data_IF_022026969369
#
_entry.id   IF_022026969369
#
_cell.length_a   1.000
_cell.length_b   1.000
_cell.length_c   1.000
_cell.angle_alpha   90.00
_cell.angle_beta   90.00
_cell.angle_gamma   90.00
#
_symmetry.space_group_name_H-M   'P 1'
#
loop_
_entity.id
_entity.type
_entity.pdbx_description
1 polymer ?
#
# COMPACT_ATOMS: atom_id res chain seq x y z
N UNK A 1 -9.32 13.48 -6.05
CA UNK A 1 -9.27 14.32 -4.85
C UNK A 1 -8.28 14.25 -4.09
N UNK A 2 -8.16 15.59 -3.21
CA UNK A 2 -6.78 14.98 -1.84
C UNK A 2 -7.23 14.13 -0.83
N UNK A 3 -6.29 13.44 -0.64
CA UNK A 3 -6.62 12.50 0.71
C UNK A 3 -5.96 13.34 1.59
N UNK A 4 -6.20 12.42 3.34
CA UNK A 4 -5.50 13.05 4.28
C UNK A 4 -4.16 13.11 4.21
N UNK A 5 -3.45 12.22 3.19
CA UNK A 5 -1.83 12.49 3.38
C UNK A 5 -1.66 13.75 2.69
N UNK A 6 -2.56 14.26 1.79
CA UNK A 6 -2.13 15.76 1.31
C UNK A 6 -1.79 16.95 2.24
N UNK A 7 -3.11 16.49 3.04
CA UNK A 7 -3.15 17.52 4.25
C UNK A 7 -1.83 17.10 5.54
N UNK A 8 -1.55 16.27 5.47
CA UNK A 8 0.33 16.21 6.24
C UNK A 8 0.91 16.51 5.53
N UNK A 9 1.10 16.22 4.42
CA UNK A 9 2.13 16.61 3.15
C UNK A 9 1.85 17.03 2.28
N UNK A 10 2.06 18.62 1.58
CA UNK A 10 1.14 19.07 0.65
C UNK A 10 2.17 18.50 -1.00
N UNK A 11 3.42 18.21 -0.67
CA UNK A 11 4.07 17.52 -1.85
C UNK A 11 3.59 16.19 -1.98
N UNK A 12 3.00 15.37 -1.38
CA UNK A 12 2.83 14.06 -0.73
C UNK A 12 2.40 13.64 -3.05
N UNK A 13 2.62 12.89 -3.20
CA UNK A 13 2.44 12.35 -4.35
C UNK A 13 2.36 13.59 -6.07
N UNK A 14 3.01 14.74 -5.46
CA UNK A 14 3.37 15.75 -6.35
C UNK A 14 4.19 15.48 -7.44
N UNK A 15 5.03 14.71 -7.84
CA UNK A 15 6.01 14.31 -8.81
C UNK A 15 4.83 13.46 -9.64
N UNK A 16 3.71 12.82 -9.32
CA UNK A 16 3.06 12.12 -10.73
C UNK A 16 2.46 12.85 -11.59
N UNK A 17 2.70 12.63 -12.67
CA UNK A 17 1.90 13.43 -13.96
C UNK A 17 0.21 12.58 -13.69
N UNK A 18 -0.22 13.85 -13.98
CA UNK A 18 -2.30 13.92 -13.99
C UNK A 18 -2.29 12.56 -15.54
N UNK A 19 -3.54 12.34 -15.04
CA UNK A 19 -3.69 11.04 -15.46
C UNK A 19 -4.56 11.76 -17.43
N UNK A 20 -3.67 11.32 -18.11
CA UNK A 20 -4.52 10.97 -19.41
C UNK A 20 -6.06 11.17 -19.64
N UNK A 21 -6.74 12.71 -20.85
CA UNK A 21 -7.50 12.70 -20.81
C UNK A 21 -8.67 11.97 -21.17
N UNK A 22 -8.01 10.99 -22.12
CA UNK A 22 -8.62 10.09 -22.65
C UNK A 22 -8.92 8.97 -21.92
N UNK A 23 -8.12 8.60 -20.92
CA UNK A 23 -7.75 7.46 -19.98
C UNK A 23 -9.35 8.25 -18.51
N UNK A 24 -9.33 8.88 -18.21
CA UNK A 24 -9.89 10.04 -17.16
C UNK A 24 -11.45 9.88 -17.66
N UNK A 25 -11.59 9.60 -18.56
CA UNK A 25 -12.93 9.79 -19.48
C UNK A 25 -13.58 7.93 -19.33
N UNK A 26 -12.35 7.35 -19.24
CA UNK A 26 -12.91 5.53 -19.72
C UNK A 26 -13.06 5.26 -17.89
N UNK A 27 -12.31 5.88 -16.93
CA UNK A 27 -12.78 5.31 -15.76
C UNK A 27 -14.38 5.26 -14.79
N UNK A 28 -15.28 6.26 -15.26
CA UNK A 28 -16.75 6.48 -15.04
C UNK A 28 -17.62 5.00 -15.77
N UNK A 29 -16.99 4.54 -17.00
CA UNK A 29 -17.38 3.72 -17.91
C UNK A 29 -16.99 2.75 -17.48
N UNK A 30 -15.82 2.11 -17.26
CA UNK A 30 -15.47 1.17 -16.51
C UNK A 30 -16.05 0.47 -15.06
N UNK A 31 -16.27 1.59 -13.81
CA UNK A 31 -16.76 1.36 -13.12
C UNK A 31 -18.70 0.86 -13.35
N UNK A 32 -19.37 2.14 -14.45
CA UNK A 32 -20.89 0.90 -14.58
C UNK A 32 -20.61 0.35 -14.81
N UNK A 33 -19.69 -0.16 -15.92
CA UNK A 33 -19.71 -2.01 -16.41
C UNK A 33 -19.38 -2.72 -15.37
N UNK A 34 -18.27 -2.65 -14.42
CA UNK A 34 -18.00 -3.58 -13.29
C UNK A 34 -19.66 -3.60 -12.17
N UNK A 35 -20.03 -2.30 -12.75
CA UNK A 35 -21.39 -2.59 -11.16
C UNK A 35 -22.44 -3.01 -12.04
N UNK A 36 -22.55 -2.99 -13.63
CA UNK A 36 -23.82 -3.52 -14.02
C UNK A 36 -23.37 -5.30 -14.11
N UNK A 37 -22.44 -5.78 -13.98
CA UNK A 37 -21.93 -7.13 -14.23
C UNK A 37 -22.27 -7.67 -12.89
N UNK A 38 -22.78 -6.76 -12.04
CA UNK A 38 -22.37 -7.36 -10.27
C UNK A 38 -21.87 -7.27 -9.53
N UNK A 39 -20.51 -6.53 -9.84
CA UNK A 39 -19.13 -6.40 -9.22
C UNK A 39 -19.49 -4.68 -8.17
N UNK A 40 -19.42 -5.18 -7.10
CA UNK A 40 -19.25 -4.22 -5.69
C UNK A 40 -18.59 -3.18 -5.74
N UNK A 41 -18.51 -1.70 -6.68
CA UNK A 41 -17.48 -0.86 -6.86
C UNK A 41 -17.44 0.02 -5.52
N UNK A 42 -16.03 -0.42 -4.69
CA UNK A 42 -16.38 0.95 -3.55
C UNK A 42 -15.60 2.07 -3.46
N UNK A 43 -15.93 3.05 -3.26
CA UNK A 43 -15.35 4.08 -3.29
C UNK A 43 -14.95 5.05 -2.31
N UNK A 44 -14.36 5.68 -1.54
CA UNK A 44 -14.56 6.99 -0.10
C UNK A 44 -13.46 8.12 -0.29
N UNK A 45 -14.37 8.99 -0.77
CA UNK A 45 -13.88 10.60 -0.80
C UNK A 45 -13.21 10.72 0.34
N UNK A 46 -11.75 11.04 0.53
CA UNK A 46 -10.59 11.64 1.38
C UNK A 46 -9.63 10.35 1.17
N UNK A 47 -9.83 9.07 1.21
CA UNK A 47 -9.31 7.78 1.15
C UNK A 47 -8.62 7.43 -0.10
N UNK A 48 -7.72 6.49 -0.21
CA UNK A 48 -7.26 5.82 -1.17
C UNK A 48 -7.48 5.02 -1.38
N UNK A 49 -7.09 3.89 -2.44
CA UNK A 49 -7.89 2.82 -2.83
C UNK A 49 -6.96 2.18 -1.98
N UNK A 50 -5.91 1.77 -1.66
CA UNK A 50 -4.84 0.94 -0.93
C UNK A 50 -5.41 1.05 0.86
N UNK A 51 -6.67 2.37 1.31
CA UNK A 51 -6.86 2.34 2.20
C UNK A 51 -7.90 1.45 2.42
N UNK A 52 -9.14 1.54 1.27
CA UNK A 52 -10.43 0.96 1.22
C UNK A 52 -9.75 -0.73 1.07
N UNK A 53 -8.88 -0.88 0.96
CA UNK A 53 -8.27 -2.66 0.50
C UNK A 53 -7.67 -2.87 1.95
N UNK A 54 -7.11 -2.00 2.38
CA UNK A 54 -6.84 -2.71 3.58
C UNK A 54 -7.59 -2.72 4.76
N UNK A 55 -8.68 -1.74 4.68
CA UNK A 55 -9.64 -1.51 5.64
C UNK A 55 -10.63 -2.89 5.52
N UNK A 56 -10.82 -3.68 4.24
CA UNK A 56 -11.63 -4.70 3.66
C UNK A 56 -11.18 -5.57 3.67
N UNK A 57 -9.60 -5.98 3.28
CA UNK A 57 -9.04 -6.96 4.10
C UNK A 57 -8.65 -7.09 5.73
N UNK A 58 -8.85 -6.41 6.60
CA UNK A 58 -8.89 -6.31 7.91
C UNK A 58 -10.26 -6.74 8.73
N UNK A 59 -11.74 -6.08 7.91
CA UNK A 59 -12.73 -6.61 7.90
C UNK A 59 -13.05 -8.21 7.89
N UNK A 60 -12.55 -8.77 6.53
CA UNK A 60 -12.43 -10.11 6.34
C UNK A 60 -11.53 -10.72 7.03
N UNK A 61 -10.60 -10.43 7.08
CA UNK A 61 -9.97 -11.63 8.82
C UNK A 61 -10.47 -11.42 9.49
N UNK A 62 -11.28 -10.66 10.67
CA UNK A 62 -12.25 -10.04 11.76
C UNK A 62 -12.96 -10.89 11.53
N UNK A 63 -13.86 -10.98 10.10
CA UNK A 63 -14.89 -12.12 10.23
C UNK A 63 -14.44 -13.58 10.05
N UNK A 64 -13.33 -14.19 10.04
CA UNK A 64 -12.81 -15.31 9.76
C UNK A 64 -12.53 -15.62 8.05
N UNK A 65 -12.37 -14.69 7.16
CA UNK A 65 -12.87 -14.78 5.97
C UNK A 65 -11.31 -14.92 5.63
N UNK A 66 -10.58 -15.67 4.52
CA UNK A 66 -9.55 -15.65 3.87
C UNK A 66 -9.83 -13.92 2.81
N UNK A 67 -8.97 -13.23 2.31
CA UNK A 67 -9.06 -12.29 1.93
C UNK A 67 -7.77 -11.85 0.39
N UNK A 68 -8.22 -12.29 -0.61
CA UNK A 68 -6.92 -11.84 -1.70
C UNK A 68 -6.98 -10.34 -2.19
N UNK A 69 -5.75 -9.11 -1.96
CA UNK A 69 -5.88 -8.30 -2.64
C UNK A 69 -4.64 -8.68 -3.79
N UNK A 70 -5.64 -8.21 -5.51
CA UNK A 70 -5.18 -8.18 -6.52
C UNK A 70 -4.18 -6.79 -6.94
N UNK A 71 -3.02 -6.25 -7.06
CA UNK A 71 -2.78 -5.12 -6.92
C UNK A 71 -1.49 -5.50 -7.31
N UNK A 72 -0.77 -4.17 -8.46
CA UNK A 72 0.43 -4.07 -8.76
C UNK A 72 1.23 -3.38 -7.86
N UNK A 73 0.67 -2.69 -6.78
CA UNK A 73 1.17 -1.97 -5.90
C UNK A 73 2.17 -2.65 -4.87
N UNK A 74 3.44 -2.38 -4.24
CA UNK A 74 4.10 -3.30 -2.87
C UNK A 74 3.68 -3.15 -1.77
N UNK A 75 3.18 -1.94 -2.19
CA UNK A 75 2.90 -0.97 -0.28
C UNK A 75 2.33 -1.86 0.18
N UNK A 76 0.89 -2.71 -0.39
CA UNK A 76 0.15 -3.60 0.21
C UNK A 76 0.72 -4.56 0.70
N UNK A 77 1.96 -4.93 0.42
CA UNK A 77 3.11 -6.22 1.31
C UNK A 77 2.64 -5.84 2.72
N UNK A 78 2.83 -4.52 3.47
CA UNK A 78 2.34 -4.50 5.30
C UNK A 78 1.18 -4.96 5.13
N UNK A 79 0.33 -5.15 4.70
CA UNK A 79 -1.22 -6.13 4.95
C UNK A 79 -1.16 -7.15 4.87
N UNK A 80 0.08 -8.10 4.80
CA UNK A 80 -0.49 -9.70 4.49
C UNK A 80 -0.11 -10.46 5.61
N UNK A 81 -0.78 -11.24 5.73
CA UNK A 81 -1.00 -12.19 6.95
C UNK A 81 -1.27 -13.44 6.28
N UNK A 82 -1.26 -14.65 7.26
CA UNK A 82 -1.60 -15.95 7.01
C UNK A 82 -3.51 -15.68 6.26
N UNK A 83 -4.40 -14.66 6.84
CA UNK A 83 -5.51 -14.96 5.95
C UNK A 83 -5.56 -13.87 4.81
N UNK A 84 -4.40 -12.98 4.40
CA UNK A 84 -4.42 -11.95 3.74
C UNK A 84 -3.36 -12.15 2.67
N UNK A 85 -3.81 -12.66 1.53
CA UNK A 85 -2.87 -12.43 0.83
C UNK A 85 -2.74 -11.48 -0.58
N UNK A 86 -1.68 -10.98 -0.92
CA UNK A 86 -0.93 -10.09 -1.72
C UNK A 86 -0.67 -10.58 -3.04
N UNK A 87 -1.34 -10.07 -4.12
CA UNK A 87 -1.01 -11.03 -5.23
C UNK A 87 -0.25 -9.95 -6.42
N UNK A 88 0.48 -10.19 -6.71
CA UNK A 88 1.51 -8.90 -7.33
C UNK A 88 1.61 -9.81 -8.92
N UNK A 89 1.03 -9.39 -9.91
CA UNK A 89 0.86 -9.26 -11.03
C UNK A 89 2.39 -8.43 -11.41
N UNK A 90 3.20 -9.32 -12.19
CA UNK A 90 4.72 -8.47 -12.79
C UNK A 90 4.54 -8.42 -14.38
N UNK A 91 4.85 -7.68 -14.80
CA UNK A 91 5.11 -7.78 -16.71
C UNK A 91 6.32 -7.63 -16.84
N UNK A 92 7.25 -8.40 -17.13
CA UNK A 92 8.44 -8.68 -17.76
C UNK A 92 8.78 -8.34 -19.23
N UNK A 93 9.17 -8.00 -19.82
CA UNK A 93 9.17 -8.28 -21.50
C UNK A 93 7.82 -8.49 -22.43
N UNK A 94 6.76 -8.10 -21.89
CA UNK A 94 5.43 -9.04 -22.62
C UNK A 94 4.97 -10.10 -21.95
N UNK A 95 5.55 -10.72 -20.69
CA UNK A 95 5.22 -11.89 -20.07
C UNK A 95 4.90 -11.91 -18.61
N UNK A 96 3.68 -11.90 -18.46
CA UNK A 96 3.15 -11.63 -17.05
C UNK A 96 3.46 -12.68 -16.50
N UNK A 97 3.58 -12.44 -15.23
CA UNK A 97 4.06 -13.64 -13.89
C UNK A 97 2.93 -13.00 -12.36
N UNK A 98 2.79 -13.90 -11.67
CA UNK A 98 1.78 -13.86 -10.71
C UNK A 98 2.84 -14.02 -9.70
N UNK A 99 3.55 -13.39 -8.28
CA UNK A 99 4.01 -13.42 -7.81
C UNK A 99 2.66 -13.44 -6.02
N UNK A 100 2.59 -14.57 -5.16
CA UNK A 100 1.56 -14.62 -4.38
C UNK A 100 2.32 -14.29 -2.97
N UNK A 101 1.97 -13.48 -2.03
CA UNK A 101 2.79 -13.07 -0.92
C UNK A 101 1.73 -12.89 0.24
N UNK A 102 1.58 -14.18 1.32
CA UNK A 102 1.51 -14.07 2.94
C UNK A 102 2.57 -13.53 3.74
N UNK A 103 2.33 -13.54 4.65
CA UNK A 103 3.50 -12.60 5.82
C UNK A 103 4.48 -13.83 5.68
N UNK A 104 4.55 -14.66 5.38
CA UNK A 104 6.11 -15.90 5.48
C UNK A 104 6.98 -15.19 4.31
N UNK A 105 5.99 -15.79 2.90
CA UNK A 105 6.62 -14.94 1.86
C UNK A 105 7.12 -13.64 2.06
N UNK A 106 6.64 -12.74 2.40
CA UNK A 106 7.18 -11.20 2.64
C UNK A 106 8.66 -11.12 3.29
N UNK A 107 8.57 -11.89 4.44
CA UNK A 107 9.87 -12.29 5.44
C UNK A 107 10.35 -13.01 4.51
N UNK A 108 10.70 -13.92 3.78
CA UNK A 108 11.57 -14.67 2.73
C UNK A 108 12.54 -14.03 1.64
N UNK A 109 11.49 -13.02 1.48
CA UNK A 109 12.24 -11.83 0.01
C UNK A 109 12.53 -11.13 0.66
N UNK A 110 11.81 -10.27 1.47
CA UNK A 110 12.31 -9.01 1.80
C UNK A 110 13.00 -8.77 3.50
N UNK A 111 13.14 -10.15 4.05
CA UNK A 111 13.89 -9.72 5.66
C UNK A 111 13.52 -9.10 6.73
N UNK A 112 12.17 -8.80 6.57
CA UNK A 112 11.24 -8.04 7.24
C UNK A 112 9.97 -8.54 7.34
N UNK A 113 9.34 -8.26 8.50
CA UNK A 113 8.06 -8.47 8.90
C UNK A 113 6.76 -7.78 7.73
N UNK A 114 5.72 -7.83 7.66
CA UNK A 114 4.79 -7.19 6.44
C UNK A 114 4.61 -5.66 6.88
N UNK A 115 4.40 -5.79 8.65
CA UNK A 115 4.36 -4.20 8.96
C UNK A 115 5.28 -3.28 9.14
N UNK A 116 6.62 -4.22 9.22
CA UNK A 116 8.17 -3.14 9.02
C UNK A 116 8.36 -3.09 7.24
N UNK A 117 7.62 -3.23 6.47
CA UNK A 117 7.65 -2.53 5.18
C UNK A 117 7.45 -0.87 5.52
N UNK A 118 6.65 -0.85 6.31
CA UNK A 118 6.34 0.73 6.68
C UNK A 118 7.42 1.36 7.38
N UNK A 119 8.26 0.40 8.18
CA UNK A 119 9.65 1.03 8.53
C UNK A 119 10.70 1.37 7.48
N UNK A 120 10.73 0.75 6.70
CA UNK A 120 11.87 0.21 5.36
C UNK A 120 11.53 1.85 4.58
N UNK A 121 9.95 2.18 4.35
CA UNK A 121 9.73 3.12 3.80
C UNK A 121 9.74 4.32 4.39
N UNK A 122 9.56 4.35 5.60
CA UNK A 122 10.06 5.63 6.75
C UNK A 122 11.64 6.13 6.73
N UNK A 123 12.48 4.97 6.19
CA UNK A 123 14.04 5.20 6.41
C UNK A 123 14.04 5.92 4.96
N UNK A 124 13.83 4.62 3.99
CA UNK A 124 14.45 4.75 2.42
C UNK A 124 13.38 6.08 1.44
N UNK A 125 12.72 6.32 2.11
CA UNK A 125 11.03 7.32 1.21
C UNK A 125 10.59 6.38 -0.18
N UNK A 126 9.94 6.90 -0.32
CA UNK A 126 9.50 6.81 -1.91
C UNK A 126 9.55 7.36 -2.34
N UNK A 127 10.42 7.32 -4.15
CA UNK A 127 10.06 8.34 -5.15
C UNK A 127 8.54 8.78 -6.11
N UNK A 128 8.20 7.55 -6.04
CA UNK A 128 6.66 7.33 -6.74
C UNK A 128 5.67 8.08 -6.28
N UNK A 129 5.98 8.16 -4.89
CA UNK A 129 5.25 8.99 -3.72
C UNK A 129 5.31 10.24 -3.56
N UNK A 130 6.77 10.39 -3.78
CA UNK A 130 7.22 11.62 -3.01
C UNK A 130 7.58 11.69 -1.62
N UNK A 131 7.43 10.65 -1.31
CA UNK A 131 8.25 10.20 0.33
C UNK A 131 9.35 10.68 0.76
N UNK A 132 9.80 11.18 1.31
CA UNK A 132 11.35 11.80 1.43
C UNK A 132 12.40 10.67 1.90
N UNK A 133 11.72 9.55 2.92
CA UNK A 133 12.41 9.03 4.14
C UNK A 133 13.77 9.94 4.51
N UNK A 134 14.75 9.47 4.88
CA UNK A 134 15.61 10.18 5.76
C UNK A 134 17.16 10.25 4.74
N UNK A 135 17.82 11.21 4.38
CA UNK A 135 19.06 11.34 3.30
C UNK A 135 19.86 10.49 3.19
N UNK A 136 20.30 9.88 2.71
CA UNK A 136 21.82 8.79 2.51
C UNK A 136 20.92 7.51 2.99
N UNK A 137 20.18 6.94 3.10
CA UNK A 137 19.79 5.39 3.57
C UNK A 137 18.97 5.31 2.66
N UNK A 138 19.41 4.29 1.99
CA UNK A 138 18.78 3.50 0.78
C UNK A 138 18.25 1.95 1.16
N UNK A 139 17.75 0.97 0.21
CA UNK A 139 16.82 -0.14 0.85
C UNK A 139 18.15 -0.76 1.49
N UNK A 140 19.25 -1.12 1.28
CA UNK A 140 19.93 -2.18 2.04
C UNK A 140 20.84 -1.97 3.57
N UNK A 141 20.50 -0.64 4.02
CA UNK A 141 20.80 0.08 5.08
C UNK A 141 19.25 0.28 5.87
N UNK A 142 18.20 0.25 5.09
CA UNK A 142 17.12 0.25 5.57
C UNK A 142 16.51 -0.99 6.09
N UNK A 143 16.89 -1.88 5.59
CA UNK A 143 16.56 -2.99 5.59
C UNK A 143 17.59 -3.52 6.85
N UNK A 144 19.14 -4.14 6.89
CA UNK A 144 19.73 -3.85 7.69
C UNK A 144 19.26 -3.10 9.44
N UNK A 145 18.80 -1.80 9.28
CA UNK A 145 18.59 -0.85 10.47
C UNK A 145 17.43 -2.23 10.83
N UNK A 146 16.03 -2.19 10.32
CA UNK A 146 15.29 -2.50 10.63
C UNK A 146 15.00 -4.17 11.21
N UNK A 147 15.93 -4.90 10.64
CA UNK A 147 15.95 -6.34 10.79
C UNK A 147 16.76 -6.35 12.09
N UNK A 148 17.55 -5.24 12.79
CA UNK A 148 18.58 -5.06 13.78
C UNK A 148 17.74 -4.50 15.41
N UNK A 149 16.86 -3.49 14.64
CA UNK A 149 16.31 -2.63 15.45
C UNK A 149 14.56 -3.00 15.42
N UNK A 150 13.87 -3.66 14.25
CA UNK A 150 12.67 -3.81 14.34
C UNK A 150 11.85 -2.45 13.66
N UNK A 151 11.92 -1.08 14.54
CA UNK A 151 11.16 -0.18 13.62
C UNK A 151 12.44 1.20 13.92
N UNK A 152 11.93 2.35 13.28
CA UNK A 152 12.57 3.66 13.37
C UNK A 152 12.76 4.09 14.81
N UNK A 153 11.76 3.92 16.36
CA UNK A 153 11.57 4.36 17.42
C UNK A 153 12.80 3.97 18.05
N UNK A 154 12.96 2.19 18.08
CA UNK A 154 13.46 1.57 18.69
C UNK A 154 15.52 1.98 18.45
N UNK A 155 15.31 2.07 17.09
CA UNK A 155 16.32 2.31 16.31
C UNK A 155 16.95 3.90 16.87
N UNK A 156 15.96 4.83 16.88
CA UNK A 156 16.09 6.10 17.30
C UNK A 156 17.16 6.13 18.59
N UNK A 157 16.10 4.96 19.61
CA UNK A 157 16.42 5.15 21.18
C UNK A 157 17.89 4.51 21.21
N UNK A 158 18.78 3.67 20.13
CA UNK A 158 19.79 3.13 19.99
C UNK A 158 21.01 3.99 18.80
N UNK A 159 20.39 5.29 18.97
CA UNK A 159 21.26 6.14 17.90
C UNK A 159 22.55 5.72 18.08
N UNK A 160 23.57 5.73 19.12
CA UNK A 160 24.70 5.81 19.62
C UNK A 160 25.39 4.48 19.08
N UNK A 161 24.71 3.24 19.08
CA UNK A 161 25.27 1.87 18.46
C UNK A 161 24.88 1.57 16.74
N UNK A 162 24.24 2.99 16.37
CA UNK A 162 23.32 2.09 14.70
C UNK A 162 24.50 3.00 13.94
N UNK A 163 24.68 1.83 12.92
CA UNK A 163 25.56 1.45 11.64
C UNK A 163 24.59 1.42 10.65
N UNK A 164 25.76 2.06 9.89
CA UNK A 164 26.84 3.14 9.32
C UNK A 164 26.46 4.28 9.98
N UNK A 165 27.93 4.87 10.40
CA UNK A 165 27.82 6.43 11.38
C UNK A 165 26.98 7.24 10.29
N UNK A 166 26.83 7.53 8.77
CA UNK A 166 26.18 8.23 8.33
C UNK A 166 25.06 8.02 8.05
N UNK A 167 24.34 7.01 8.50
CA UNK A 167 22.66 6.60 8.74
C UNK A 167 22.06 6.86 10.24
N UNK A 168 23.44 6.96 11.13
CA UNK A 168 23.13 7.60 12.60
C UNK A 168 23.22 8.91 12.32
N UNK A 169 23.73 9.84 11.73
CA UNK A 169 23.74 11.31 11.91
C UNK A 169 22.96 11.24 11.13
N UNK A 170 22.42 10.98 9.86
CA UNK A 170 20.97 11.39 9.26
C UNK A 170 19.92 11.04 10.29
N UNK A 171 19.87 9.83 10.66
CA UNK A 171 18.92 9.81 11.72
C UNK A 171 18.78 10.53 12.77
N UNK A 172 19.48 11.32 13.55
CA UNK A 172 19.70 11.96 14.39
C UNK A 172 19.16 13.05 13.43
N UNK A 173 19.67 13.68 12.98
CA UNK A 173 19.09 14.88 12.34
C UNK A 173 18.18 15.15 11.38
N UNK A 174 17.40 13.72 11.12
CA UNK A 174 16.11 13.96 10.08
C UNK A 174 15.15 13.41 11.03
N UNK A 175 14.73 12.95 12.28
CA UNK A 175 14.07 12.02 13.13
C UNK A 175 12.37 12.30 12.46
N UNK A 176 12.56 13.21 12.71
CA UNK A 176 11.19 13.72 12.13
C UNK A 176 10.16 13.35 10.85
N UNK A 177 11.76 13.31 9.70
CA UNK A 177 11.46 13.04 8.45
C UNK A 177 10.78 11.86 8.07
N UNK A 178 11.29 10.67 8.86
CA UNK A 178 11.41 9.61 9.04
C UNK A 178 10.18 9.00 9.33
N UNK A 179 9.38 9.92 10.66
CA UNK A 179 8.08 9.61 11.10
C UNK A 179 7.15 10.31 10.35
N UNK A 180 7.22 11.53 9.57
CA UNK A 180 6.42 11.77 9.01
C UNK A 180 5.96 10.70 7.73
N UNK A 181 7.28 10.48 6.98
CA UNK A 181 7.36 9.04 6.07
C UNK A 181 6.57 8.13 6.19
N UNK A 182 7.00 7.57 7.66
CA UNK A 182 5.99 6.18 8.38
C UNK A 182 4.64 6.35 7.95
N UNK A 183 4.20 7.62 9.03
CA UNK A 183 2.85 7.82 8.93
C UNK A 183 1.98 7.93 6.90
N UNK A 184 2.61 8.80 6.02
CA UNK A 184 2.30 8.49 5.15
C UNK A 184 2.84 6.82 4.15
N UNK A 185 3.36 6.51 4.15
CA UNK A 185 3.75 4.87 4.12
C UNK A 185 2.50 3.74 4.14
N UNK A 186 1.59 4.27 5.55
CA UNK A 186 0.92 3.14 6.35
C UNK A 186 -0.14 3.99 5.73
N UNK A 187 -0.89 2.91 5.42
CA UNK A 187 -2.58 2.54 5.06
C UNK A 187 -3.08 1.74 5.89
N UNK A 188 -4.42 3.20 5.81
CA UNK A 188 -5.30 3.23 6.67
C UNK A 188 -6.23 2.05 6.41
N UNK A 189 -6.61 1.20 7.94
CA UNK A 189 -7.11 -0.20 7.45
C UNK A 189 -8.66 0.28 8.36
N UNK A 190 -8.80 1.49 8.75
CA UNK A 190 -10.21 1.88 9.89
C UNK A 190 -11.18 2.86 8.61
N UNK A 191 -10.95 2.71 7.41
CA UNK A 191 -11.56 4.03 6.34
C UNK A 191 -13.04 3.87 7.25
N UNK A 192 -13.81 5.38 7.16
CA UNK A 192 -15.56 4.91 7.29
C UNK A 192 -16.18 4.95 6.24
N UNK A 193 -15.88 3.10 5.79
CA UNK A 193 -16.80 2.63 4.99
C UNK A 193 -17.73 1.68 4.99
N UNK A 194 -19.25 2.38 4.00
CA UNK A 194 -20.31 1.01 4.14
C UNK A 194 -20.01 -0.02 3.66
N UNK A 195 -19.85 -1.33 3.72
CA UNK A 195 -19.51 -2.66 3.20
C UNK A 195 -20.56 -3.87 3.68
N UNK A 196 -21.23 -4.54 2.54
CA UNK A 196 -22.09 -5.65 2.74
C UNK A 196 -21.24 -6.65 1.73
N UNK A 197 -20.94 -7.82 2.97
CA UNK A 197 -20.21 -9.19 2.37
C UNK A 197 -21.64 -10.14 1.74
N UNK A 198 -23.09 -9.57 1.75
CA UNK A 198 -23.84 -9.78 1.22
C UNK A 198 -24.30 -9.17 -0.10
N UNK A 199 -23.68 -7.88 -0.11
CA UNK A 199 -24.34 -7.11 -1.60
C UNK A 199 -22.92 -7.03 -2.35
N UNK A 200 -21.89 -7.61 -1.91
CA UNK A 200 -19.91 -7.93 -2.47
C UNK A 200 -20.40 -9.41 -2.78
N UNK A 201 -21.11 -10.23 -2.47
CA UNK A 201 -21.36 -11.66 -2.76
C UNK A 201 -21.35 -11.22 -4.63
N UNK A 202 -20.48 -12.16 -5.26
CA UNK A 202 -20.55 -12.30 -6.80
C UNK A 202 -21.81 -13.72 -6.77
N UNK A 203 -22.84 -12.69 -7.96
CA UNK A 203 -23.84 -13.41 -8.15
C UNK A 203 -24.06 -14.32 -9.84
N UNK A 204 -24.43 -13.49 -10.92
CA UNK A 204 -24.56 -14.08 -11.83
C UNK A 204 -23.64 -12.74 -12.57
N UNK A 205 -22.46 -13.15 -13.19
CA UNK A 205 -21.98 -12.09 -13.64
C UNK A 205 -21.87 -11.76 -15.03
N UNK A 206 -22.90 -12.39 -15.29
CA UNK A 206 -23.39 -11.82 -17.01
C UNK A 206 -24.69 -11.55 -16.60
N UNK A 207 -25.32 -10.28 -16.76
CA UNK A 207 -26.55 -9.63 -16.52
C UNK A 207 -26.90 -8.97 -18.34
N UNK A 208 -27.99 -8.91 -18.09
CA UNK A 208 -28.13 -8.45 -19.72
C UNK A 208 -27.95 -7.13 -20.00
N UNK A 209 -27.94 -6.04 -18.92
CA UNK A 209 -27.63 -4.76 -18.46
C UNK A 209 -25.55 -4.61 -18.70
N UNK A 210 -25.10 -5.81 -18.29
CA UNK A 210 -23.78 -5.68 -18.22
C UNK A 210 -23.35 -6.25 -19.72
N UNK A 211 -24.02 -6.95 -20.24
CA UNK A 211 -23.97 -7.46 -22.26
C UNK A 211 -24.37 -6.17 -22.81
N UNK A 212 -25.50 -5.24 -22.60
CA UNK A 212 -25.77 -4.42 -23.32
C UNK A 212 -24.54 -2.82 -22.82
N UNK A 213 -23.80 -3.01 -22.05
CA UNK A 213 -22.65 -2.10 -21.98
C UNK A 213 -21.25 -2.29 -23.01
N UNK A 214 -21.16 -3.71 -23.28
CA UNK A 214 -19.73 -3.69 -24.12
C UNK A 214 -20.34 -3.79 -25.66
#
# INVERSE_FOLDING_TARGET
APTFRHKMFEAYKGTRKPMPEELREQVPLIKEMLTAMGVNVVTKEGYEADDILGTLARKSEAAGMDATILSGDRDLLQLATDKVMIRLPKTVRGKTTIEDYHAQQVIEKYQVTPPQIIELKALMGDSADNIPGIPGVGEKTATKIIVEYGSIENAHEHLEELKPNRARESMREHYDMAQMSKALATICTDSPIEFSYEKAKLGNLYTKEAFLLC
#
